data_IF_822326490214
#
_entry.id   IF_822326490214
#
_cell.length_a   1.000
_cell.length_b   1.000
_cell.length_c   1.000
_cell.angle_alpha   90.00
_cell.angle_beta   90.00
_cell.angle_gamma   90.00
#
_symmetry.space_group_name_H-M   'P 1'
#
loop_
_entity.id
_entity.type
_entity.pdbx_description
1 polymer ?
#
# COMPACT_ATOMS: atom_id res chain seq x y z
N UNK A 1 4.05 6.13 8.43
CA UNK A 1 3.61 5.22 7.14
C UNK A 1 4.83 4.96 6.24
N UNK A 2 5.78 3.68 6.14
CA UNK A 2 6.63 3.58 5.23
C UNK A 2 6.14 2.62 4.47
N UNK A 3 6.48 2.91 3.11
CA UNK A 3 5.91 1.65 2.53
C UNK A 3 6.76 1.09 1.63
N UNK A 4 7.26 -0.62 1.92
CA UNK A 4 8.40 -0.92 1.51
C UNK A 4 8.23 -0.98 -0.33
N UNK A 5 9.59 -1.05 -0.88
CA UNK A 5 10.09 -1.20 -1.81
C UNK A 5 10.54 -1.66 -1.99
N UNK A 6 10.80 -2.61 -3.04
CA UNK A 6 12.06 -3.41 -3.49
C UNK A 6 12.18 -3.07 -4.84
N UNK A 7 13.74 -3.03 -4.88
CA UNK A 7 14.04 -2.61 -6.63
C UNK A 7 15.15 -3.76 -6.32
N UNK A 8 15.35 -4.41 -7.83
CA UNK A 8 17.50 -4.84 -7.88
C UNK A 8 17.48 -3.67 -9.02
N UNK A 9 18.52 -3.31 -8.06
CA UNK A 9 19.50 -2.07 -8.87
C UNK A 9 19.32 -0.93 -7.74
N UNK A 10 20.52 -0.35 -7.95
CA UNK A 10 21.43 0.99 -7.25
C UNK A 10 20.34 1.56 -5.81
N UNK A 11 20.82 1.78 -4.66
CA UNK A 11 20.26 2.07 -3.60
C UNK A 11 20.30 3.37 -3.68
N UNK A 12 20.58 4.27 -4.75
CA UNK A 12 21.40 5.68 -5.10
C UNK A 12 19.88 6.33 -4.77
N UNK A 13 19.22 5.38 -6.03
CA UNK A 13 18.01 6.52 -6.98
C UNK A 13 16.63 6.85 -5.50
N UNK A 14 16.33 6.05 -5.00
CA UNK A 14 15.35 5.74 -4.00
C UNK A 14 15.85 6.61 -2.35
N UNK A 15 17.01 7.02 -1.86
CA UNK A 15 17.19 7.95 -0.78
C UNK A 15 17.62 8.81 -1.33
N UNK A 16 17.75 9.48 -3.06
CA UNK A 16 17.51 10.95 -3.10
C UNK A 16 16.22 11.47 -3.28
N UNK A 17 15.26 10.42 -3.40
CA UNK A 17 13.31 10.55 -3.56
C UNK A 17 13.44 10.53 -2.61
N UNK A 18 13.17 10.35 -1.31
CA UNK A 18 12.93 10.30 -0.16
C UNK A 18 13.23 11.93 0.14
N UNK A 19 14.60 12.21 -0.18
CA UNK A 19 14.96 13.62 -0.17
C UNK A 19 14.65 15.18 -1.17
N UNK A 20 14.11 13.89 -2.51
CA UNK A 20 13.54 15.03 -3.26
C UNK A 20 12.10 15.57 -2.45
N UNK A 21 11.59 15.30 -1.66
CA UNK A 21 9.83 15.32 -1.40
C UNK A 21 8.99 15.03 -2.37
N UNK A 22 8.92 14.73 -3.65
CA UNK A 22 8.41 14.34 -4.51
C UNK A 22 7.01 13.29 -4.05
N UNK A 23 7.37 12.56 -2.94
CA UNK A 23 6.64 11.09 -2.66
C UNK A 23 5.93 11.23 -1.34
N UNK A 24 4.81 11.44 -0.91
CA UNK A 24 4.35 11.66 0.13
C UNK A 24 5.01 10.76 1.38
N UNK A 25 4.93 9.63 1.01
CA UNK A 25 5.75 8.89 2.52
C UNK A 25 6.72 8.30 2.35
N UNK A 26 7.78 7.72 3.09
CA UNK A 26 8.88 7.39 3.02
C UNK A 26 9.21 6.08 2.30
N UNK A 27 9.49 5.42 1.91
CA UNK A 27 9.88 4.34 0.62
C UNK A 27 11.57 3.44 1.12
N UNK A 28 10.99 2.58 1.97
CA UNK A 28 11.78 1.86 2.80
C UNK A 28 12.41 0.91 1.41
N UNK A 29 13.57 0.75 0.98
CA UNK A 29 14.19 -0.22 0.44
C UNK A 29 14.43 -1.61 1.28
N UNK A 30 13.97 -2.60 0.07
CA UNK A 30 14.62 -3.69 1.07
C UNK A 30 15.87 -4.62 -0.21
N UNK A 31 16.54 -5.60 0.14
CA UNK A 31 17.31 -5.91 -0.44
C UNK A 31 16.76 -6.60 -1.50
N UNK A 32 17.65 -6.79 -2.65
CA UNK A 32 17.46 -7.68 -3.86
C UNK A 32 16.92 -9.52 -3.82
N UNK A 33 15.92 -9.62 -4.05
CA UNK A 33 15.24 -10.93 -3.60
C UNK A 33 15.12 -12.01 -4.69
N UNK A 34 15.81 -12.87 -4.64
CA UNK A 34 16.58 -13.86 -5.42
C UNK A 34 16.21 -15.08 -5.30
N UNK A 35 15.63 -15.43 -3.79
CA UNK A 35 15.25 -16.42 -3.95
C UNK A 35 13.16 -16.48 -3.91
N UNK A 36 12.96 -17.97 -3.79
CA UNK A 36 11.45 -17.63 -3.19
C UNK A 36 11.54 -17.28 -1.83
N UNK A 37 12.08 -18.03 -1.03
CA UNK A 37 12.24 -18.16 0.43
C UNK A 37 12.44 -16.39 0.89
N UNK A 38 13.17 -15.88 0.10
CA UNK A 38 13.72 -14.08 0.29
C UNK A 38 12.06 -13.69 0.29
N UNK A 39 11.56 -13.62 -1.08
CA UNK A 39 10.41 -13.02 -1.49
C UNK A 39 9.69 -13.01 -0.41
N UNK A 40 9.18 -14.29 -0.06
CA UNK A 40 7.67 -15.21 1.11
C UNK A 40 7.97 -14.18 2.56
N UNK A 41 9.47 -14.46 2.63
CA UNK A 41 9.76 -13.82 4.11
C UNK A 41 9.48 -12.54 3.98
N UNK A 42 9.56 -11.66 2.76
CA UNK A 42 9.70 -9.98 2.46
C UNK A 42 8.38 -9.70 2.79
N UNK A 43 7.35 -10.35 2.05
CA UNK A 43 6.37 -10.42 1.96
C UNK A 43 5.06 -10.57 3.22
N UNK A 44 5.94 -11.39 3.74
CA UNK A 44 5.33 -11.66 5.74
C UNK A 44 5.62 -10.70 6.40
N UNK A 45 7.08 -10.26 6.30
CA UNK A 45 7.09 -9.12 6.83
C UNK A 45 6.30 -7.72 6.90
N UNK A 46 6.09 -7.20 5.62
CA UNK A 46 5.16 -6.31 5.18
C UNK A 46 3.94 -6.64 5.70
N UNK A 47 2.87 -7.72 5.81
CA UNK A 47 1.89 -8.36 6.12
C UNK A 47 1.78 -7.85 7.92
N UNK A 48 2.68 -8.18 8.30
CA UNK A 48 2.93 -7.81 9.86
C UNK A 48 3.67 -6.57 10.37
N UNK A 49 4.26 -5.76 9.65
CA UNK A 49 4.67 -4.50 10.09
C UNK A 49 3.62 -3.61 9.74
N UNK A 50 2.93 -3.05 11.13
CA UNK A 50 2.00 -1.99 11.41
C UNK A 50 2.87 -0.63 10.56
N UNK A 51 3.42 -0.12 10.52
CA UNK A 51 4.35 1.16 9.43
C UNK A 51 4.25 0.68 8.36
N UNK A 52 4.19 -0.70 7.68
CA UNK A 52 4.03 -0.81 6.41
C UNK A 52 2.44 -0.50 5.41
N UNK A 53 2.31 1.09 4.98
CA UNK A 53 1.17 0.58 4.10
C UNK A 53 1.05 -0.03 2.66
N UNK A 54 2.19 -0.65 2.44
CA UNK A 54 2.02 -1.46 1.13
C UNK A 54 3.06 -1.53 0.35
N UNK A 55 3.33 -2.45 -0.26
CA UNK A 55 4.59 -2.73 -1.60
C UNK A 55 4.53 -2.07 -2.92
N UNK A 56 5.86 -1.63 -3.73
CA UNK A 56 5.69 -1.60 -4.90
C UNK A 56 6.84 -2.19 -5.04
N UNK A 57 6.39 -2.99 -6.34
CA UNK A 57 7.62 -4.24 -6.77
C UNK A 57 8.02 -3.58 -8.01
N UNK A 58 9.36 -3.90 -8.54
CA UNK A 58 10.03 -3.08 -9.86
C UNK A 58 10.83 -4.61 -10.65
N UNK A 59 10.96 -4.87 -10.93
CA UNK A 59 11.78 -5.47 -12.02
C UNK A 59 12.14 -5.76 -13.62
N UNK A 60 13.33 -4.65 -13.13
CA UNK A 60 13.93 -4.35 -14.10
C UNK A 60 14.50 -5.07 -14.96
N UNK A 61 15.37 -6.43 -15.05
CA UNK A 61 15.99 -7.23 -14.96
C UNK A 61 15.38 -8.80 -15.44
N UNK A 62 15.81 -9.00 -16.27
CA UNK A 62 15.15 -10.73 -16.00
C UNK A 62 14.46 -11.14 -15.18
N UNK A 63 13.69 -11.90 -14.43
CA UNK A 63 13.35 -12.15 -12.98
C UNK A 63 11.93 -13.60 -13.37
N UNK A 64 12.65 -13.87 -12.99
CA UNK A 64 11.74 -15.66 -13.15
C UNK A 64 10.33 -15.25 -12.16
N UNK A 65 9.41 -15.00 -12.87
CA UNK A 65 7.75 -14.66 -12.01
C UNK A 65 7.45 -15.97 -11.26
N UNK A 66 7.47 -17.10 -11.49
CA UNK A 66 7.25 -18.16 -10.93
C UNK A 66 7.52 -17.86 -9.43
N UNK A 67 8.87 -17.57 -9.15
CA UNK A 67 9.48 -17.63 -7.40
C UNK A 67 8.65 -16.41 -6.47
N UNK A 68 7.51 -15.54 -6.90
CA UNK A 68 7.00 -14.54 -6.40
C UNK A 68 5.44 -15.46 -6.06
N UNK A 69 5.15 -16.53 -6.68
CA UNK A 69 3.81 -16.63 -6.15
C UNK A 69 3.53 -17.11 -4.90
N UNK A 70 4.40 -17.95 -3.77
CA UNK A 70 3.71 -17.97 -2.44
C UNK A 70 3.76 -16.86 -1.75
N UNK A 71 4.81 -15.69 -2.06
CA UNK A 71 4.89 -14.54 -1.24
C UNK A 71 3.46 -13.73 -1.55
N UNK A 72 3.14 -13.87 -3.12
CA UNK A 72 1.85 -13.04 -3.45
C UNK A 72 0.64 -13.86 -2.47
N UNK A 73 0.56 -15.07 -2.64
CA UNK A 73 -0.10 -15.76 -1.96
C UNK A 73 -0.72 -15.48 -0.70
N UNK A 74 0.27 -15.07 0.12
CA UNK A 74 0.35 -14.73 1.40
C UNK A 74 0.15 -13.23 1.70
N UNK A 75 0.54 -12.52 0.68
CA UNK A 75 0.60 -11.18 0.73
C UNK A 75 -1.11 -10.61 1.07
N UNK A 76 -1.43 -9.36 1.85
CA UNK A 76 -2.78 -8.78 2.13
C UNK A 76 -2.66 -7.44 1.98
N UNK A 77 -1.73 -6.48 1.49
CA UNK A 77 -2.11 -5.20 1.94
C UNK A 77 -1.82 -4.72 0.15
N UNK A 78 -2.27 -3.47 0.20
CA UNK A 78 -1.86 -2.53 -1.33
C UNK A 78 -0.42 -2.89 -2.06
N UNK A 79 -0.48 -3.59 -3.23
CA UNK A 79 0.48 -3.63 -3.99
C UNK A 79 0.47 -2.62 -5.40
N UNK A 80 1.48 -2.02 -5.51
CA UNK A 80 1.73 -1.39 -7.08
C UNK A 80 2.79 -1.88 -7.60
N UNK A 81 2.45 -2.54 -9.21
CA UNK A 81 4.01 -2.65 -9.72
C UNK A 81 4.56 -1.81 -10.19
N UNK A 82 5.81 -1.38 -10.41
CA UNK A 82 6.18 -0.49 -11.64
C UNK A 82 7.12 -1.02 -12.48
N UNK A 83 6.27 -0.67 -13.62
CA UNK A 83 6.70 -1.50 -14.96
C UNK A 83 7.44 -0.13 -15.65
N UNK A 84 9.05 -0.25 -15.17
CA UNK A 84 9.70 0.67 -16.33
C UNK A 84 11.10 -0.11 -16.35
N UNK A 85 11.98 0.53 -17.38
CA UNK A 85 13.60 0.27 -17.38
C UNK A 85 14.35 0.70 -16.39
N UNK A 86 15.71 -0.02 -16.29
CA UNK A 86 16.25 0.74 -15.49
C UNK A 86 17.01 2.15 -16.21
N UNK A 87 17.12 2.31 -17.61
CA UNK A 87 17.87 3.50 -18.49
C UNK A 87 16.49 3.83 -19.58
N UNK A 88 16.96 5.05 -19.44
CA UNK A 88 15.93 5.90 -20.19
C UNK A 88 15.36 5.46 -21.79
N UNK A 89 16.92 5.76 -21.62
CA UNK A 89 17.25 5.88 -23.54
C UNK A 89 18.11 4.84 -24.03
N UNK A 90 17.66 3.75 -25.03
CA UNK A 90 18.51 2.66 -26.14
C UNK A 90 20.05 3.45 -26.82
N UNK A 91 20.71 3.21 -26.18
CA UNK A 91 21.95 3.35 -26.75
C UNK A 91 22.48 2.53 -28.33
N UNK A 92 22.08 2.92 -29.31
CA UNK A 92 21.95 1.97 -30.10
C UNK A 92 22.80 1.82 -30.64
N UNK A 93 24.29 2.93 -30.48
CA UNK A 93 25.58 2.25 -31.14
C UNK A 93 26.49 1.76 -29.82
N UNK A 94 26.36 1.54 -28.93
CA UNK A 94 27.02 0.93 -27.56
C UNK A 94 26.23 -0.26 -27.16
N UNK A 95 24.97 -0.39 -27.55
CA UNK A 95 24.60 -1.40 -26.95
C UNK A 95 24.71 -2.45 -26.69
N UNK A 96 25.16 -3.23 -25.53
CA UNK A 96 26.01 -4.67 -25.48
C UNK A 96 24.88 -5.69 -24.74
N UNK A 97 25.16 -7.07 -24.24
CA UNK A 97 24.59 -7.71 -23.59
C UNK A 97 24.07 -7.11 -22.37
N UNK A 98 25.24 -6.77 -22.01
CA UNK A 98 24.81 -6.17 -20.03
C UNK A 98 23.92 -5.22 -20.03
N UNK A 99 23.74 -4.09 -20.80
CA UNK A 99 22.42 -3.02 -21.16
C UNK A 99 21.26 -4.21 -21.16
N UNK A 100 21.42 -4.96 -22.32
CA UNK A 100 20.08 -5.96 -22.41
C UNK A 100 19.71 -6.63 -21.03
N UNK A 101 20.24 -6.90 -20.36
CA UNK A 101 20.43 -8.04 -19.00
C UNK A 101 19.55 -6.87 -17.81
N UNK A 102 20.24 -5.45 -17.81
CA UNK A 102 19.82 -4.34 -16.90
C UNK A 102 18.18 -3.96 -17.68
N UNK A 103 18.14 -4.20 -18.40
CA UNK A 103 16.78 -3.47 -18.97
C UNK A 103 15.48 -4.45 -20.02
N UNK A 104 15.57 -5.29 -19.06
CA UNK A 104 14.51 -6.36 -19.35
C UNK A 104 13.60 -6.82 -18.63
N UNK A 105 12.64 -5.35 -18.30
CA UNK A 105 11.23 -4.98 -17.65
C UNK A 105 10.36 -5.85 -18.52
N UNK A 106 10.56 -6.05 -19.60
CA UNK A 106 8.91 -6.27 -20.57
C UNK A 106 9.38 -7.46 -20.27
N UNK A 107 10.29 -8.35 -19.70
CA UNK A 107 10.08 -9.68 -20.25
C UNK A 107 9.41 -10.05 -18.74
N UNK A 108 10.26 -9.91 -17.22
CA UNK A 108 10.05 -10.18 -16.61
C UNK A 108 8.44 -9.38 -15.85
N UNK A 109 8.15 -8.60 -16.40
CA UNK A 109 6.81 -7.83 -16.02
C UNK A 109 5.14 -8.61 -16.67
N UNK A 110 5.51 -9.29 -18.05
CA UNK A 110 4.90 -9.69 -18.24
C UNK A 110 4.19 -11.02 -18.10
N UNK A 111 5.24 -11.70 -17.71
CA UNK A 111 5.29 -13.18 -16.71
C UNK A 111 4.71 -12.63 -15.46
N UNK A 112 5.31 -11.81 -14.42
CA UNK A 112 4.45 -11.40 -13.02
C UNK A 112 3.33 -11.12 -13.60
N UNK A 113 2.96 -10.17 -14.59
CA UNK A 113 1.16 -9.85 -14.59
C UNK A 113 0.56 -11.10 -14.98
N UNK A 114 1.05 -12.22 -15.77
CA UNK A 114 0.29 -13.30 -15.60
C UNK A 114 0.18 -13.99 -14.46
N UNK A 115 1.28 -14.13 -13.62
CA UNK A 115 0.83 -14.79 -12.18
C UNK A 115 -0.16 -14.00 -11.65
N UNK A 116 -0.87 -12.36 -11.33
CA UNK A 116 -1.52 -11.70 -10.68
C UNK A 116 -2.81 -12.38 -11.48
N UNK A 117 -2.46 -12.61 -12.83
CA UNK A 117 -4.11 -12.97 -13.78
C UNK A 117 -4.13 -14.42 -12.78
N UNK A 118 -3.77 -15.11 -13.09
CA UNK A 118 -4.32 -16.46 -12.31
C UNK A 118 -4.43 -16.68 -10.85
N UNK A 119 -3.55 -15.82 -9.85
CA UNK A 119 -3.91 -15.59 -8.72
C UNK A 119 -5.70 -14.83 -8.50
N UNK A 120 -5.75 -14.60 -9.22
CA UNK A 120 -7.22 -13.30 -9.35
C UNK A 120 -6.79 -12.25 -8.36
N UNK A 121 -5.44 -11.55 -8.49
CA UNK A 121 -5.32 -10.69 -7.24
C UNK A 121 -4.78 -9.17 -8.02
N UNK A 122 -5.56 -7.94 -7.44
CA UNK A 122 -5.41 -7.08 -7.89
C UNK A 122 -4.24 -6.43 -7.72
N UNK A 123 -3.56 -5.84 -7.87
CA UNK A 123 -2.51 -4.82 -8.01
C UNK A 123 -2.35 -2.97 -9.32
N UNK A 124 -2.28 -2.20 -8.81
CA UNK A 124 -2.15 -0.85 -9.15
C UNK A 124 -0.41 -0.91 -10.52
N UNK A 125 -0.58 -0.80 -11.57
CA UNK A 125 0.40 -0.76 -12.39
C UNK A 125 0.69 0.89 -12.96
N UNK A 126 1.86 1.28 -12.71
CA UNK A 126 2.47 2.47 -13.06
C UNK A 126 3.94 1.98 -14.22
N UNK A 127 3.07 2.55 -15.59
CA UNK A 127 4.23 2.35 -16.43
C UNK A 127 4.89 3.73 -16.99
N UNK A 128 6.59 3.50 -17.32
CA UNK A 128 6.80 4.95 -17.87
C UNK A 128 8.40 5.34 -17.04
N UNK A 129 8.92 5.67 -17.36
CA UNK A 129 10.75 5.96 -16.89
C UNK A 129 10.02 6.54 -15.28
N UNK A 130 10.79 5.71 -14.54
CA UNK A 130 10.49 5.96 -13.22
C UNK A 130 10.78 7.58 -12.45
N UNK A 131 11.49 8.24 -13.64
CA UNK A 131 11.94 10.01 -13.15
C UNK A 131 11.14 10.82 -13.36
N UNK A 132 10.27 10.68 -14.39
CA UNK A 132 9.13 10.70 -14.97
C UNK A 132 8.22 11.51 -13.93
N UNK A 133 7.88 13.03 -13.94
CA UNK A 133 6.92 13.45 -13.18
C UNK A 133 5.44 12.65 -12.86
N UNK A 134 4.97 12.69 -14.02
CA UNK A 134 3.69 11.76 -14.14
C UNK A 134 3.92 10.65 -13.69
N UNK A 135 4.61 9.62 -13.63
CA UNK A 135 4.91 8.80 -13.01
C UNK A 135 5.16 8.68 -11.15
N UNK A 136 5.98 9.62 -10.94
CA UNK A 136 5.63 9.80 -9.42
C UNK A 136 4.75 10.54 -9.16
N UNK A 137 3.91 11.43 -9.82
CA UNK A 137 2.53 11.75 -9.04
C UNK A 137 1.66 10.37 -8.59
N UNK A 138 1.78 9.70 -10.07
CA UNK A 138 0.45 8.15 -10.15
C UNK A 138 1.09 7.25 -8.94
N UNK A 139 2.21 7.07 -8.42
CA UNK A 139 3.29 6.56 -7.45
C UNK A 139 2.58 7.36 -6.09
N UNK A 140 2.62 8.59 -6.28
CA UNK A 140 2.20 9.42 -4.68
C UNK A 140 0.76 9.25 -4.52
N UNK A 141 -0.39 9.48 -5.96
CA UNK A 141 -1.52 8.77 -5.40
C UNK A 141 -1.51 7.58 -5.07
N UNK A 142 -1.03 6.36 -5.65
CA UNK A 142 -1.53 5.20 -4.66
C UNK A 142 -0.93 5.23 -3.33
N UNK A 143 0.27 5.82 -3.21
CA UNK A 143 0.57 6.09 -1.76
C UNK A 143 -0.09 5.97 -0.85
N UNK A 144 -0.93 7.40 -0.95
CA UNK A 144 -1.95 7.87 -0.38
C UNK A 144 -3.16 7.22 -0.32
N UNK A 145 -3.45 6.58 -1.02
CA UNK A 145 -4.38 5.22 -1.15
C UNK A 145 -4.41 4.41 -0.71
N UNK A 146 -3.16 3.70 -0.52
CA UNK A 146 -2.51 2.54 0.30
C UNK A 146 -2.51 3.01 1.86
N UNK A 147 -1.88 4.17 2.35
CA UNK A 147 -2.30 4.63 3.70
C UNK A 147 -3.73 4.55 4.05
N UNK A 148 -4.28 5.33 3.28
CA UNK A 148 -6.14 4.99 3.44
C UNK A 148 -7.09 4.41 3.49
N UNK A 149 -6.41 2.94 2.84
CA UNK A 149 -6.75 1.76 2.91
C UNK A 149 -6.53 1.08 4.06
N UNK A 150 -5.01 1.09 4.65
CA UNK A 150 -4.73 0.64 5.84
C UNK A 150 -5.38 1.37 7.13
N UNK A 151 -5.60 2.93 7.39
CA UNK A 151 -5.99 3.40 8.00
C UNK A 151 -7.58 3.36 8.57
N UNK A 152 -7.95 2.80 7.29
CA UNK A 152 -9.54 2.36 6.88
C UNK A 152 -9.90 1.46 7.97
N UNK A 153 -8.87 0.56 8.07
CA UNK A 153 -9.02 -1.08 8.68
C UNK A 153 -9.23 -0.85 10.11
N UNK A 154 -8.77 0.17 10.68
CA UNK A 154 -8.46 0.45 12.25
C UNK A 154 -9.71 1.85 12.75
N UNK A 155 -10.36 1.86 11.89
CA UNK A 155 -11.60 2.58 11.76
C UNK A 155 -12.56 2.01 12.95
N UNK A 156 -12.52 3.17 13.89
CA UNK A 156 -13.89 2.76 15.54
C UNK A 156 -15.05 3.53 14.88
N UNK A 157 -16.30 3.21 15.06
CA UNK A 157 -17.11 3.81 14.79
C UNK A 157 -18.04 3.69 16.20
N UNK A 158 -18.58 4.84 16.77
CA UNK A 158 -19.47 4.70 17.93
C UNK A 158 -20.23 5.02 17.42
N UNK A 159 -21.83 4.26 17.89
CA UNK A 159 -23.04 4.33 17.26
C UNK A 159 -24.06 4.28 18.41
N UNK A 160 -24.71 5.55 18.85
CA UNK A 160 -25.42 5.94 19.77
C UNK A 160 -26.51 5.61 19.75
N UNK A 161 -26.95 4.82 20.17
CA UNK A 161 -28.93 4.23 20.34
C UNK A 161 -28.77 3.14 19.26
N UNK A 162 -29.81 3.13 18.23
CA UNK A 162 -30.10 2.40 17.87
C UNK A 162 -31.10 2.70 16.22
N UNK A 163 -30.87 1.52 15.38
CA UNK A 163 -32.13 2.29 13.74
C UNK A 163 -33.28 2.72 14.20
N UNK A 164 -33.87 3.59 13.36
CA UNK A 164 -35.00 4.71 13.28
C UNK A 164 -35.77 3.39 12.92
N UNK A 165 -36.68 3.70 13.46
CA UNK A 165 -37.64 2.67 13.42
C UNK A 165 -38.72 2.74 11.95
N UNK A 166 -38.70 1.61 11.36
CA UNK A 166 -39.49 1.63 10.16
C UNK A 166 -38.84 2.34 9.18
N UNK A 167 -37.47 2.64 9.04
CA UNK A 167 -36.53 3.18 8.30
C UNK A 167 -35.39 2.40 7.53
N UNK A 168 -35.14 2.05 6.36
CA UNK A 168 -34.61 0.56 5.91
C UNK A 168 -33.25 1.13 5.78
N UNK A 169 -32.96 2.78 5.41
CA UNK A 169 -31.95 2.92 4.73
C UNK A 169 -31.18 3.16 6.11
N UNK A 170 -31.16 3.00 7.73
CA UNK A 170 -30.36 3.16 8.86
C UNK A 170 -30.10 1.73 9.75
N UNK A 171 -30.66 0.65 8.71
CA UNK A 171 -30.39 -0.66 8.69
C UNK A 171 -28.77 -1.15 8.22
N UNK A 172 -28.33 -1.44 9.36
CA UNK A 172 -26.76 -1.14 8.55
C UNK A 172 -25.80 -2.40 9.21
N UNK A 173 -25.78 -3.40 8.50
CA UNK A 173 -24.46 -4.70 8.89
C UNK A 173 -23.13 -4.56 9.29
N UNK A 174 -23.32 -4.44 10.65
CA UNK A 174 -21.87 -3.83 11.33
C UNK A 174 -20.80 -5.01 11.13
N UNK A 175 -21.59 -6.32 11.02
CA UNK A 175 -20.66 -7.65 10.90
C UNK A 175 -19.98 -7.69 9.76
N UNK A 176 -20.37 -7.11 8.11
CA UNK A 176 -20.49 -6.77 6.84
C UNK A 176 -19.25 -5.67 6.78
N UNK A 177 -20.04 -4.73 7.47
CA UNK A 177 -18.84 -3.56 7.56
C UNK A 177 -17.26 -3.93 8.54
N UNK A 178 -16.89 -4.94 9.54
CA UNK A 178 -15.89 -5.54 9.77
C UNK A 178 -15.67 -5.96 8.79
N UNK A 179 -16.43 -7.36 8.03
CA UNK A 179 -15.45 -8.17 7.25
C UNK A 179 -15.16 -7.55 6.05
N UNK A 180 -15.88 -6.65 5.66
CA UNK A 180 -15.41 -6.00 4.31
C UNK A 180 -14.62 -4.86 4.67
N UNK A 181 -14.39 -3.59 4.88
CA UNK A 181 -13.62 -2.61 5.58
C UNK A 181 -12.74 -2.77 7.02
N UNK A 182 -13.21 -3.41 7.72
CA UNK A 182 -12.29 -3.65 9.03
C UNK A 182 -12.37 -2.99 10.05
N UNK A 183 -13.84 -2.27 9.76
CA UNK A 183 -14.74 -1.38 11.13
C UNK A 183 -15.49 -2.10 11.79
N UNK A 184 -14.48 -1.52 13.27
CA UNK A 184 -15.37 -1.91 14.34
C UNK A 184 -16.60 -1.22 14.83
N UNK A 185 -17.79 -1.33 14.72
CA UNK A 185 -18.87 -0.28 14.85
C UNK A 185 -19.69 -0.85 16.46
N UNK A 186 -19.58 -0.53 17.35
CA UNK A 186 -19.71 -0.77 18.45
C UNK A 186 -21.63 0.26 18.69
N UNK A 187 -22.41 -0.41 19.25
CA UNK A 187 -23.66 0.20 19.90
C UNK A 187 -23.46 1.05 21.46
N UNK A 188 -23.80 1.99 21.49
CA UNK A 188 -23.78 2.57 22.91
C UNK A 188 -25.60 3.07 23.26
N UNK A 189 -26.04 2.44 24.15
CA UNK A 189 -27.44 3.48 24.69
C UNK A 189 -27.23 4.59 25.15
N UNK A 190 -27.78 5.41 24.92
CA UNK A 190 -27.91 6.66 25.44
C UNK A 190 -27.47 7.42 27.00
N UNK A 191 -28.01 6.44 27.73
CA UNK A 191 -27.79 6.96 28.68
C UNK A 191 -26.01 6.45 28.96
N UNK A 192 -25.64 5.59 28.71
CA UNK A 192 -24.05 5.91 28.89
C UNK A 192 -23.31 7.20 27.78
N UNK A 193 -23.95 7.57 27.14
CA UNK A 193 -23.53 8.78 26.51
C UNK A 193 -24.09 10.26 27.96
N UNK A 194 -25.46 9.80 28.42
CA UNK A 194 -25.96 11.10 29.24
C UNK A 194 -24.54 11.03 30.21
N UNK A 195 -24.54 9.83 30.95
CA UNK A 195 -23.42 9.70 32.21
C UNK A 195 -22.10 10.23 32.05
N UNK A 196 -21.35 10.05 30.55
CA UNK A 196 -20.14 10.63 30.40
C UNK A 196 -20.02 11.92 30.08
N UNK A 197 -21.24 12.84 29.23
CA UNK A 197 -21.46 14.15 29.36
C UNK A 197 -21.34 15.17 30.51
N UNK A 198 -22.45 13.90 31.66
CA UNK A 198 -22.30 14.52 33.21
C UNK A 198 -21.13 14.63 34.16
N UNK A 199 -19.82 13.54 33.42
CA UNK A 199 -18.81 13.71 34.32
C UNK A 199 -17.57 14.72 33.62
N UNK A 200 -17.87 15.25 32.10
CA UNK A 200 -17.15 16.17 32.01
C UNK A 200 -17.57 17.55 32.87
N UNK A 201 -15.97 17.51 33.48
CA UNK A 201 -15.43 18.78 34.19
C UNK A 201 -15.69 20.54 33.58
N UNK A 202 -16.16 21.18 34.60
CA UNK A 202 -15.91 22.92 33.73
C UNK A 202 -14.92 23.30 33.05
N UNK A 203 -13.77 22.37 34.21
CA UNK A 203 -12.69 22.92 33.31
C UNK A 203 -12.02 22.48 32.39
N UNK A 204 -12.95 21.21 32.05
CA UNK A 204 -12.41 20.52 30.30
C UNK A 204 -12.94 21.22 29.02
N UNK A 205 -14.62 22.03 29.38
CA UNK A 205 -15.62 22.37 28.78
C UNK A 205 -14.51 23.52 28.61
N UNK A 206 -14.46 24.32 29.38
CA UNK A 206 -13.07 25.69 29.04
C UNK A 206 -12.06 25.59 28.03
N UNK A 207 -11.01 24.40 28.57
CA UNK A 207 -10.25 24.02 27.86
C UNK A 207 -10.55 24.16 26.44
N UNK A 208 -11.41 23.59 26.13
CA UNK A 208 -11.77 23.10 24.34
C UNK A 208 -12.53 23.98 23.90
N UNK A 209 -12.95 25.25 24.46
CA UNK A 209 -13.82 26.40 23.74
C UNK A 209 -12.81 27.25 23.42
N UNK A 210 -11.39 27.10 24.21
CA UNK A 210 -10.59 28.44 23.61
C UNK A 210 -9.20 27.47 23.12
N UNK A 211 -9.55 26.81 22.51
CA UNK A 211 -8.70 25.86 21.33
C UNK A 211 -9.41 26.50 19.89
#
# INVERSE_FOLDING_TARGET
YEIGVRLVGSEMCIRDRNKSGNLPYEVVWKPTMITNEVIRKTFNEANTDENCAGVITWMHTFSPAKSWILGLQEYRKPLLHLHTQFNREIPYDTIDMDFMNENQAAHGDREYGHIFSRLNMERKVVAGYWEDEDVQKQIGSWMRTAVGVVESSHVRVMRVADNMRNVAVTEGDKVEAQIKFGWEVDAYPVNEVVEAVNAVSQACLLYTSDA
#
